data_IF_302371213060
#
_entry.id   IF_302371213060
#
_cell.length_a   1.000
_cell.length_b   1.000
_cell.length_c   1.000
_cell.angle_alpha   90.00
_cell.angle_beta   90.00
_cell.angle_gamma   90.00
#
_symmetry.space_group_name_H-M   'P 1'
#
loop_
_entity.id
_entity.type
_entity.pdbx_description
1 polymer ?
#
# COMPACT_ATOMS: atom_id res chain seq x y z
N UNK A 1 7.90 4.90 8.10
CA UNK A 1 6.78 4.18 7.07
C UNK A 1 6.34 4.94 6.59
N UNK A 2 6.18 4.48 5.16
CA UNK A 2 5.08 5.24 4.39
C UNK A 2 4.61 3.76 3.70
N UNK A 3 2.75 4.19 3.07
CA UNK A 3 1.42 3.60 2.94
C UNK A 3 0.95 4.03 1.78
N UNK A 4 1.41 3.25 0.56
CA UNK A 4 0.54 4.00 -1.03
C UNK A 4 -0.72 3.37 -1.29
N UNK A 5 -1.68 3.85 -1.28
CA UNK A 5 -2.78 2.53 -1.56
C UNK A 5 -3.50 3.26 -2.86
N UNK A 6 -3.50 2.13 -4.15
CA UNK A 6 -4.42 2.29 -5.00
C UNK A 6 -5.64 1.52 -5.03
N UNK A 7 -6.83 2.34 -4.63
CA UNK A 7 -7.98 2.10 -4.12
C UNK A 7 -8.54 1.30 -5.46
N UNK A 8 -8.41 1.66 -6.58
CA UNK A 8 -8.78 1.36 -7.96
C UNK A 8 -8.65 -0.35 -8.18
N UNK A 9 -7.44 -0.62 -7.96
CA UNK A 9 -6.79 -2.07 -8.07
C UNK A 9 -6.93 -2.74 -7.01
N UNK A 10 -7.12 -2.19 -5.58
CA UNK A 10 -7.32 -2.91 -4.58
C UNK A 10 -8.83 -2.61 -3.29
N UNK A 11 -9.33 -3.65 -3.68
CA UNK A 11 -10.61 -3.78 -2.60
C UNK A 11 -10.60 -3.65 -0.85
N UNK A 12 -11.74 -3.23 -0.47
CA UNK A 12 -11.64 -3.29 1.02
C UNK A 12 -11.22 -4.24 2.15
N UNK A 13 -11.42 -5.19 1.20
CA UNK A 13 -11.40 -6.71 2.07
C UNK A 13 -9.45 -6.72 2.36
N UNK A 14 -9.09 -6.11 1.40
CA UNK A 14 -7.32 -6.22 1.74
C UNK A 14 -6.51 -5.12 2.21
N UNK A 15 -7.60 -3.65 1.91
CA UNK A 15 -7.00 -2.99 2.00
C UNK A 15 -7.21 -2.36 3.78
N UNK A 16 -8.25 -2.78 4.55
CA UNK A 16 -8.98 -2.80 5.81
C UNK A 16 -7.82 -3.45 6.81
N UNK A 17 -7.45 -4.86 6.19
CA UNK A 17 -6.39 -5.17 7.73
C UNK A 17 -4.99 -4.35 7.18
N UNK A 18 -4.84 -3.67 6.31
CA UNK A 18 -3.88 -2.52 6.13
C UNK A 18 -4.06 -1.51 7.25
N UNK A 19 -5.04 -0.79 7.15
CA UNK A 19 -5.38 0.35 8.25
C UNK A 19 -4.90 -0.04 9.41
N UNK A 20 -5.89 -1.25 9.81
CA UNK A 20 -5.95 -1.95 11.40
C UNK A 20 -4.46 -1.90 11.96
N UNK A 21 -3.33 -2.68 10.71
CA UNK A 21 -2.35 -2.95 11.62
C UNK A 21 -1.43 -1.42 11.62
N UNK A 22 -1.65 -0.63 10.34
CA UNK A 22 -0.83 0.84 10.69
C UNK A 22 -1.36 1.19 11.56
N UNK A 23 -2.45 1.53 12.32
CA UNK A 23 -3.31 2.18 13.63
C UNK A 23 -2.59 1.56 14.73
N UNK A 24 -2.20 0.58 14.62
CA UNK A 24 -2.33 0.11 15.92
C UNK A 24 0.11 0.24 16.24
N UNK A 25 0.32 0.89 14.96
CA UNK A 25 1.88 1.26 15.31
C UNK A 25 1.92 2.62 16.23
N UNK A 26 3.08 2.66 17.19
CA UNK A 26 3.25 4.14 17.63
C UNK A 26 3.97 4.75 16.75
N UNK A 27 4.18 4.74 15.79
CA UNK A 27 5.29 5.38 15.08
C UNK A 27 4.01 6.30 13.89
N UNK A 28 5.10 7.52 13.44
CA UNK A 28 4.22 8.34 12.31
C UNK A 28 3.97 7.27 10.91
N UNK A 29 3.26 7.06 10.26
CA UNK A 29 2.85 6.95 9.18
C UNK A 29 2.64 8.22 8.32
N UNK A 30 2.96 7.44 6.90
CA UNK A 30 2.61 8.83 5.98
C UNK A 30 1.65 7.61 5.18
N UNK A 31 0.62 8.27 5.46
CA UNK A 31 -0.83 6.95 4.45
C UNK A 31 -1.10 8.11 3.19
N UNK A 32 -1.12 7.14 1.75
CA UNK A 32 -1.35 8.21 1.04
C UNK A 32 -2.46 7.29 0.31
N UNK A 33 -3.67 7.68 -0.37
CA UNK A 33 -4.74 7.00 -1.33
C UNK A 33 -4.90 7.67 -2.83
N UNK A 34 -4.80 6.44 -3.29
CA UNK A 34 -5.36 7.56 -5.13
C UNK A 34 -6.48 6.65 -5.58
N UNK A 35 -6.97 7.11 -6.22
CA UNK A 35 -8.09 6.16 -6.80
C UNK A 35 -9.42 7.21 -7.54
N UNK A 36 -10.49 6.38 -8.37
CA UNK A 36 -11.58 7.01 -8.42
C UNK A 36 -12.70 7.19 -7.54
N UNK A 37 -13.39 8.47 -7.64
CA UNK A 37 -14.37 8.72 -6.24
C UNK A 37 -15.24 7.89 -6.08
N UNK A 38 -15.52 6.99 -6.84
CA UNK A 38 -16.55 5.52 -6.35
C UNK A 38 -15.74 4.32 -5.51
N UNK A 39 -14.42 4.79 -5.99
CA UNK A 39 -13.33 3.34 -4.73
C UNK A 39 -13.25 4.08 -4.06
N UNK A 40 -12.51 5.22 -3.93
CA UNK A 40 -12.91 6.09 -2.24
C UNK A 40 -13.39 5.92 -1.52
N UNK A 41 -14.66 6.24 -2.10
CA UNK A 41 -15.84 6.41 -1.09
C UNK A 41 -16.30 5.06 -0.51
N UNK A 42 -16.01 3.49 -1.08
CA UNK A 42 -16.09 2.62 -0.77
C UNK A 42 -15.85 2.22 1.14
N UNK A 43 -15.10 3.22 1.68
CA UNK A 43 -14.53 2.76 3.31
C UNK A 43 -13.92 4.30 3.63
N UNK A 44 -14.22 4.34 4.75
CA UNK A 44 -14.06 5.20 5.71
C UNK A 44 -12.34 5.53 5.77
N UNK A 45 -11.59 6.86 5.69
CA UNK A 45 -9.99 6.48 5.80
C UNK A 45 -9.52 7.38 6.81
N UNK A 46 -8.35 6.94 7.72
CA UNK A 46 -8.32 7.47 8.52
C UNK A 46 -7.98 8.74 8.92
N UNK A 47 -7.92 9.69 9.95
CA UNK A 47 -7.86 11.18 9.78
C UNK A 47 -6.03 11.21 9.81
N UNK A 48 -5.83 11.95 8.55
CA UNK A 48 -4.30 12.47 8.33
C UNK A 48 -4.04 11.50 7.19
N UNK A 49 -5.02 10.74 6.87
CA UNK A 49 -4.60 10.17 5.42
C UNK A 49 -4.38 11.20 4.39
N UNK A 50 -3.74 11.27 3.15
CA UNK A 50 -4.00 12.18 2.12
C UNK A 50 -4.56 10.92 0.70
N UNK A 51 -5.59 11.89 0.68
CA UNK A 51 -6.56 11.29 -0.49
C UNK A 51 -6.48 12.08 -1.50
N UNK A 52 -6.49 11.43 -2.73
CA UNK A 52 -6.02 11.89 -3.76
C UNK A 52 -7.09 11.25 -5.03
N UNK A 53 -7.76 12.58 -4.99
CA UNK A 53 -8.91 11.76 -6.04
C UNK A 53 -8.44 11.71 -7.69
N UNK A 54 -8.55 10.55 -8.57
CA UNK A 54 -7.82 10.62 -10.00
C UNK A 54 -8.63 10.32 -10.78
N UNK A 55 -9.16 10.46 -12.48
CA UNK A 55 -9.79 10.44 -12.79
C UNK A 55 -9.15 9.04 -14.08
N UNK A 56 -9.31 7.53 -13.87
CA UNK A 56 -8.44 6.87 -14.95
C UNK A 56 -7.63 6.44 -13.82
N UNK A 57 -7.41 5.20 -14.50
CA UNK A 57 -6.02 4.36 -13.37
C UNK A 57 -5.00 4.99 -13.52
N UNK A 58 -4.41 5.23 -14.91
CA UNK A 58 -2.83 5.67 -14.83
C UNK A 58 -2.34 6.84 -14.05
N UNK A 59 -3.80 7.96 -14.18
CA UNK A 59 -3.73 8.85 -12.96
C UNK A 59 -3.38 8.61 -11.35
N UNK A 60 -4.06 7.70 -11.37
CA UNK A 60 -4.01 7.58 -9.59
C UNK A 60 -2.40 6.94 -9.90
N UNK A 61 -1.81 6.04 -10.32
CA UNK A 61 -0.59 5.22 -10.49
C UNK A 61 0.52 6.46 -10.21
N UNK A 62 0.07 7.42 -11.20
CA UNK A 62 1.06 9.10 -11.59
C UNK A 62 0.98 9.52 -9.92
N UNK A 63 -0.39 9.53 -9.18
CA UNK A 63 -0.53 10.51 -7.95
C UNK A 63 0.45 9.41 -7.07
N UNK A 64 0.29 8.21 -6.74
CA UNK A 64 0.96 7.34 -5.90
C UNK A 64 2.74 7.57 -6.05
N UNK A 65 2.82 7.60 -7.30
CA UNK A 65 4.78 7.80 -7.80
C UNK A 65 4.90 8.88 -7.21
N UNK A 66 4.31 10.04 -7.40
CA UNK A 66 4.58 11.41 -7.06
C UNK A 66 4.76 11.45 -5.30
N UNK A 67 3.67 10.86 -4.75
CA UNK A 67 3.46 10.88 -3.46
C UNK A 67 4.32 9.69 -2.63
N UNK A 68 5.04 8.82 -3.14
CA UNK A 68 6.64 8.36 -2.59
C UNK A 68 7.63 8.73 -2.39
N UNK A 69 8.08 8.73 -1.26
CA UNK A 69 9.37 9.29 -0.79
C UNK A 69 10.55 8.03 -1.38
N UNK A 70 11.04 8.35 -1.36
CA UNK A 70 12.84 8.22 -1.12
C UNK A 70 13.76 8.35 -0.38
N UNK A 71 13.04 7.41 0.54
CA UNK A 71 13.85 6.74 1.73
C UNK A 71 14.08 5.59 2.52
N UNK A 72 14.84 4.98 3.49
CA UNK A 72 14.89 4.07 3.97
C UNK A 72 13.98 2.88 5.43
N UNK A 73 12.63 4.22 4.73
CA UNK A 73 11.91 3.68 5.79
C UNK A 73 10.78 2.75 5.35
N UNK A 74 10.54 1.46 5.96
CA UNK A 74 9.46 0.66 5.71
C UNK A 74 8.14 0.77 4.46
N UNK A 75 8.13 0.22 3.49
CA UNK A 75 7.00 0.76 2.87
C UNK A 75 6.14 -0.18 2.18
N UNK A 76 4.68 0.36 2.71
CA UNK A 76 3.45 -0.88 2.17
C UNK A 76 3.00 -0.56 0.81
N UNK A 77 3.17 -1.13 0.06
CA UNK A 77 2.40 -0.91 -1.63
C UNK A 77 1.39 -1.81 -1.60
N UNK A 78 -0.26 -1.38 -1.30
CA UNK A 78 -0.79 -1.78 -1.90
C UNK A 78 -1.70 -1.59 -3.20
N UNK A 79 -1.06 -2.47 -4.05
CA UNK A 79 -1.26 -2.60 -5.65
C UNK A 79 -0.92 -4.14 -5.98
N UNK A 80 -1.36 -4.68 -7.08
CA UNK A 80 -1.16 -5.69 -7.97
C UNK A 80 -0.24 -5.02 -8.94
N UNK A 81 -0.36 -3.69 -9.38
CA UNK A 81 0.01 -2.94 -10.39
C UNK A 81 1.70 -3.17 -11.03
N UNK A 82 2.16 -3.85 -12.35
CA UNK A 82 3.75 -3.89 -12.72
C UNK A 82 4.04 -2.72 -12.68
N UNK A 83 3.51 -1.24 -13.00
CA UNK A 83 4.18 -0.28 -13.32
C UNK A 83 4.35 0.52 -11.82
N UNK A 84 3.90 -0.03 -10.73
CA UNK A 84 5.19 0.15 -9.40
C UNK A 84 6.73 -0.66 -9.19
N UNK A 85 6.46 -1.53 -10.14
CA UNK A 85 7.28 -2.63 -9.74
C UNK A 85 9.15 -1.95 -9.89
N UNK A 86 9.28 -1.01 -10.57
CA UNK A 86 10.92 0.15 -10.73
C UNK A 86 10.57 0.87 -9.09
N UNK A 87 9.53 0.96 -8.64
CA UNK A 87 9.48 1.71 -7.44
C UNK A 87 9.98 0.60 -6.37
N UNK A 88 9.50 -0.11 -6.18
CA UNK A 88 9.41 -1.18 -5.49
C UNK A 88 10.78 -1.89 -5.35
N UNK A 89 11.54 -1.94 -6.76
CA UNK A 89 13.06 -2.61 -6.80
C UNK A 89 13.88 -1.55 -6.75
N UNK A 90 13.50 -0.40 -6.82
CA UNK A 90 14.24 0.83 -6.50
C UNK A 90 14.26 1.23 -4.71
N UNK A 91 13.54 1.08 -3.88
CA UNK A 91 13.18 1.48 -2.46
C UNK A 91 14.12 0.83 -1.96
N UNK A 92 14.85 1.62 -1.13
CA UNK A 92 16.44 1.00 -0.34
C UNK A 92 15.74 0.22 1.21
N UNK A 93 14.47 0.79 1.82
CA UNK A 93 14.19 0.06 2.83
C UNK A 93 13.06 -1.36 2.20
N UNK A 94 12.55 -1.97 3.05
CA UNK A 94 11.98 -2.88 3.20
C UNK A 94 10.39 -2.87 2.07
N UNK A 95 10.33 -3.33 1.46
CA UNK A 95 8.67 -3.66 0.59
C UNK A 95 8.24 -4.56 0.99
N UNK A 96 6.64 -4.35 1.23
CA UNK A 96 5.69 -5.03 1.35
C UNK A 96 4.65 -4.60 0.48
N UNK A 97 4.12 -5.66 -0.69
CA UNK A 97 2.87 -5.91 -1.50
C UNK A 97 1.48 -6.39 -0.73
N UNK A 98 0.62 -5.85 -0.98
CA UNK A 98 -0.52 -6.00 -0.77
C UNK A 98 -1.71 -6.49 -1.67
N UNK A 99 -1.52 -7.32 -2.29
CA UNK A 99 -2.36 -8.15 -3.37
C UNK A 99 -3.12 -9.58 -3.52
N UNK A 100 -3.68 -9.91 -4.34
CA UNK A 100 -4.16 -11.03 -4.70
C UNK A 100 -3.48 -11.51 -5.51
N UNK A 101 -3.38 -10.59 -6.89
CA UNK A 101 -2.72 -10.55 -8.18
C UNK A 101 -1.52 -10.39 -8.46
N UNK A 102 -0.64 -9.70 -7.53
CA UNK A 102 0.93 -9.10 -8.07
C UNK A 102 1.00 -8.95 -9.64
N UNK A 103 1.71 -8.45 -10.09
CA UNK A 103 2.81 -8.81 -11.24
C UNK A 103 3.69 -9.67 -10.93
N UNK A 104 4.16 -10.58 -11.51
CA UNK A 104 5.45 -11.59 -11.70
C UNK A 104 6.84 -10.26 -11.24
N UNK A 105 6.27 -8.90 -11.60
CA UNK A 105 7.83 -8.19 -11.59
C UNK A 105 7.34 -7.43 -9.97
N UNK A 106 6.68 -7.49 -9.36
CA UNK A 106 6.37 -7.15 -7.92
C UNK A 106 6.74 -8.71 -6.59
N UNK A 107 6.45 -9.43 -7.11
CA UNK A 107 6.97 -11.16 -6.87
C UNK A 107 8.21 -10.98 -6.71
N UNK A 108 9.07 -10.51 -6.98
CA UNK A 108 10.00 -10.61 -7.61
C UNK A 108 11.66 -9.39 -6.70
N UNK A 109 10.37 -8.58 -6.50
CA UNK A 109 11.27 -7.48 -6.09
C UNK A 109 11.04 -7.19 -4.36
N UNK A 110 9.75 -7.72 -3.88
CA UNK A 110 9.15 -7.08 -2.50
C UNK A 110 8.53 -8.23 -1.67
N UNK A 111 8.28 -8.47 -0.83
CA UNK A 111 7.38 -9.76 0.14
C UNK A 111 6.14 -9.53 -0.34
N UNK A 112 5.30 -10.20 -0.56
CA UNK A 112 3.81 -10.47 -1.12
C UNK A 112 3.00 -10.89 0.20
N UNK A 113 1.63 -10.10 0.43
CA UNK A 113 0.29 -10.94 1.32
C UNK A 113 -0.24 -10.46 0.65
N UNK A 114 -1.49 -11.61 0.41
CA UNK A 114 -3.20 -11.12 0.59
C UNK A 114 -3.21 -11.28 1.93
N UNK A 115 -3.80 -10.21 2.97
CA UNK A 115 -4.64 -10.49 4.27
C UNK A 115 -6.05 -11.11 3.94
N UNK A 116 -6.31 -10.80 2.89
CA UNK A 116 -7.95 -11.26 2.63
C UNK A 116 -7.91 -12.92 2.91
N UNK A 117 -6.79 -13.56 2.00
CA UNK A 117 -6.85 -15.02 2.02
C UNK A 117 -6.04 -15.59 3.44
N UNK A 118 -5.14 -14.89 4.19
CA UNK A 118 -3.96 -15.63 4.88
C UNK A 118 -4.38 -14.95 6.00
N UNK A 119 -4.93 -13.98 6.16
CA UNK A 119 -5.56 -13.43 7.91
C UNK A 119 -4.57 -12.28 7.74
N UNK A 120 -4.65 -11.47 8.64
CA UNK A 120 -4.45 -10.23 9.71
C UNK A 120 -3.03 -10.82 9.84
N UNK A 121 -2.79 -11.89 10.53
CA UNK A 121 -1.43 -12.14 11.07
C UNK A 121 -0.21 -12.28 10.73
N UNK A 122 0.03 -12.09 8.81
CA UNK A 122 1.18 -12.18 8.23
C UNK A 122 1.52 -10.53 8.13
N UNK A 123 0.39 -9.78 7.82
CA UNK A 123 0.56 -8.44 7.81
C UNK A 123 1.02 -7.84 9.33
N UNK A 124 0.95 -8.38 10.54
CA UNK A 124 1.10 -7.59 11.83
C UNK A 124 2.45 -8.21 11.73
N UNK A 125 2.91 -9.60 11.59
CA UNK A 125 4.36 -10.18 11.70
C UNK A 125 5.30 -9.39 10.85
N UNK A 126 5.14 -8.83 9.30
CA UNK A 126 5.70 -8.13 8.97
C UNK A 126 6.06 -6.67 9.36
N UNK A 127 4.96 -6.27 10.10
CA UNK A 127 5.13 -4.66 10.29
C UNK A 127 6.14 -4.63 11.73
N UNK A 128 5.80 -5.82 12.47
CA UNK A 128 6.30 -5.59 13.84
C UNK A 128 7.88 -6.05 13.61
N UNK A 129 8.11 -6.99 12.17
CA UNK A 129 9.61 -7.28 12.31
C UNK A 129 10.61 -6.16 11.66
N UNK A 130 9.79 -5.46 11.26
CA UNK A 130 10.45 -4.30 10.17
C UNK A 130 10.09 -2.91 11.21
N UNK A 131 9.56 -2.58 12.34
CA UNK A 131 9.39 -1.60 13.16
C UNK A 131 10.46 -1.69 14.35
N UNK A 132 10.95 -2.76 14.46
CA UNK A 132 11.76 -3.22 15.18
C UNK A 132 13.39 -2.71 15.79
#
# INVERSE_FOLDING_TARGET
>A
MQVLIDADNVGPSRVQPVLAAVAAMPARVSLVVSGRAEALARMSWPPGARIIVATGWQRADLALAEAYSHDEDPLILVSGDGDFALLAARHTGPVLIVSSAPSYRLTVSATVTDPALEGPGTLQAWVRAVSG
#
